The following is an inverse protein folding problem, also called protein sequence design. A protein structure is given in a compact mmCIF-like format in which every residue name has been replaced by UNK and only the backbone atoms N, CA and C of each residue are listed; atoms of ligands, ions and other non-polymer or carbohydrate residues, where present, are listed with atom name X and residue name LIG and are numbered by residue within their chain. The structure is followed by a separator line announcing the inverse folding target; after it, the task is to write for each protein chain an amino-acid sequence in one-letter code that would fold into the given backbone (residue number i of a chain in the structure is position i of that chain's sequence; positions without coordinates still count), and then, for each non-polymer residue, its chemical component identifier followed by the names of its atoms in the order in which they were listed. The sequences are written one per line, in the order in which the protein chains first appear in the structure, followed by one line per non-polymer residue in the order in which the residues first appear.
data_IF_882104827035
#
_entry.id   IF_882104827035
#
_cell.length_a   1.000
_cell.length_b   1.000
_cell.length_c   1.000
_cell.angle_alpha   90.00
_cell.angle_beta   90.00
_cell.angle_gamma   90.00
#
_symmetry.space_group_name_H-M   'P 1'
#
loop_
_entity.id
_entity.type
_entity.pdbx_description
1 polymer ?
#
# COMPACT_ATOMS: atom_id res chain seq x y z
N UNK A 1 8.18 -3.09 19.20
CA UNK A 1 9.01 -2.15 18.21
C UNK A 1 8.17 -1.69 17.30
N UNK A 2 8.57 -0.48 16.59
CA UNK A 2 7.48 0.25 15.56
C UNK A 2 8.14 0.55 14.02
N UNK A 3 7.61 -0.26 13.17
CA UNK A 3 8.10 -0.18 11.57
C UNK A 3 7.75 1.03 11.20
N UNK A 4 8.87 1.52 10.49
CA UNK A 4 8.32 3.00 9.43
C UNK A 4 8.31 2.51 8.14
N UNK A 5 6.82 2.28 7.68
CA UNK A 5 6.25 1.83 6.47
C UNK A 5 6.55 2.91 5.32
N UNK A 6 6.78 2.07 4.30
CA UNK A 6 6.59 3.46 3.05
C UNK A 6 5.71 3.83 2.02
N UNK A 7 4.86 3.61 2.40
CA UNK A 7 3.07 3.42 2.39
C UNK A 7 2.35 3.79 3.46
N UNK A 8 0.94 3.75 2.55
CA UNK A 8 -0.42 3.83 3.82
C UNK A 8 -0.93 2.13 3.79
N UNK A 9 0.09 1.63 5.28
CA UNK A 9 -0.84 -0.19 4.90
C UNK A 9 -2.43 -0.24 5.43
N UNK A 10 -2.46 -1.33 4.56
CA UNK A 10 -3.92 -1.88 4.15
C UNK A 10 -4.01 -3.61 5.10
N UNK A 11 -3.37 -4.42 5.10
CA UNK A 11 -3.29 -5.70 6.23
C UNK A 11 -1.20 -6.13 6.07
N UNK A 12 -1.92 -6.66 7.00
CA UNK A 12 -0.18 -7.72 7.81
C UNK A 12 -0.61 -9.18 7.78
N UNK A 13 0.57 -9.52 7.12
CA UNK A 13 0.23 -11.32 7.68
C UNK A 13 1.59 -11.74 7.89
N UNK A 14 1.67 -12.47 8.95
CA UNK A 14 3.10 -12.92 9.29
C UNK A 14 3.04 -14.58 8.43
N UNK A 15 4.69 -14.53 8.29
CA UNK A 15 4.87 -15.65 7.48
C UNK A 15 5.39 -17.23 8.52
N UNK A 16 5.72 -18.62 7.92
CA UNK A 16 5.86 -19.26 8.82
C UNK A 16 7.70 -18.83 9.80
N UNK A 17 8.50 -17.72 9.26
CA UNK A 17 9.54 -17.43 9.79
C UNK A 17 9.55 -16.64 10.88
N UNK A 18 8.38 -15.83 11.22
CA UNK A 18 7.97 -15.02 11.92
C UNK A 18 7.80 -13.35 11.20
N UNK A 19 8.47 -13.67 10.04
CA UNK A 19 8.25 -12.47 9.02
C UNK A 19 6.99 -11.89 8.44
N UNK A 20 6.93 -10.88 8.37
CA UNK A 20 5.47 -9.74 7.96
C UNK A 20 5.41 -9.29 6.70
N UNK A 21 4.75 -10.28 5.81
CA UNK A 21 4.17 -9.05 4.96
C UNK A 21 2.97 -7.82 5.24
N UNK A 22 3.48 -7.23 4.59
CA UNK A 22 2.41 -5.56 4.65
C UNK A 22 2.27 -5.35 2.94
N UNK A 23 0.71 -5.48 3.27
CA UNK A 23 -0.06 -4.66 2.21
C UNK A 23 0.23 -3.62 2.23
N UNK A 24 1.01 -2.62 1.34
CA UNK A 24 0.81 -1.04 1.24
C UNK A 24 -0.83 -0.74 -0.22
N UNK A 25 -1.59 0.00 0.45
CA UNK A 25 -2.30 0.45 -0.82
C UNK A 25 -1.93 1.44 -1.60
N UNK A 26 -0.75 2.37 -1.18
CA UNK A 26 -0.03 3.49 -1.66
C UNK A 26 1.16 3.87 -1.24
N UNK A 27 1.95 4.14 -1.99
CA UNK A 27 2.87 5.04 -1.31
C UNK A 27 2.80 6.62 -0.34
N UNK A 28 3.47 7.19 -0.19
CA UNK A 28 3.32 7.96 0.21
C UNK A 28 3.78 9.52 -0.61
N UNK A 29 3.00 10.35 -0.64
CA UNK A 29 3.25 11.27 -1.61
C UNK A 29 3.08 12.75 -0.92
N UNK A 30 3.60 13.70 -1.57
CA UNK A 30 3.53 15.20 -0.70
C UNK A 30 2.45 15.74 -0.08
N UNK A 31 1.23 15.26 -1.54
CA UNK A 31 -0.41 15.86 -1.38
C UNK A 31 -0.60 14.81 -0.20
N UNK A 32 -0.50 13.52 0.29
CA UNK A 32 -1.08 13.29 0.96
C UNK A 32 0.02 13.52 2.88
N UNK A 33 1.13 13.51 2.06
CA UNK A 33 1.86 14.26 3.90
C UNK A 33 1.44 15.69 3.95
N UNK A 34 1.62 16.68 3.22
CA UNK A 34 1.25 17.95 3.21
C UNK A 34 -0.25 18.25 4.19
N UNK A 35 -1.02 17.30 3.55
CA UNK A 35 -2.60 17.37 3.95
C UNK A 35 -2.57 16.33 5.41
N UNK A 36 -1.61 15.55 6.16
CA UNK A 36 -1.57 14.70 6.77
C UNK A 36 -1.30 16.00 8.12
N UNK A 37 0.02 16.82 7.61
CA UNK A 37 0.76 17.69 8.20
C UNK A 37 -0.55 18.84 8.82
N UNK A 38 -0.95 19.48 8.07
CA UNK A 38 -2.02 20.47 8.38
C UNK A 38 -3.54 19.91 8.06
N UNK A 39 -4.31 19.73 9.26
CA UNK A 39 -5.84 19.31 9.32
C UNK A 39 -6.75 19.96 9.03
N UNK A 40 -6.27 21.21 9.55
CA UNK A 40 -7.66 22.52 9.12
C UNK A 40 -7.27 23.28 8.14
N UNK A 41 -5.93 22.83 7.09
CA UNK A 41 -5.73 23.06 5.59
C UNK A 41 -6.58 21.78 5.36
N UNK A 42 -6.61 20.67 5.32
CA UNK A 42 -7.28 19.50 4.58
C UNK A 42 -8.71 19.76 4.81
N UNK A 43 -9.83 20.34 5.70
CA UNK A 43 -10.54 20.47 5.60
C UNK A 43 -11.57 21.21 5.09
N UNK A 44 -10.72 22.68 5.17
CA UNK A 44 -11.06 23.78 3.86
C UNK A 44 -10.91 22.91 2.35
N UNK A 45 -9.68 22.33 2.19
CA UNK A 45 -9.31 22.01 0.68
C UNK A 45 -10.31 21.21 0.30
N UNK A 46 -11.27 20.18 1.36
CA UNK A 46 -11.84 19.12 0.97
C UNK A 46 -13.45 19.59 0.99
N UNK A 47 -13.44 20.51 1.35
CA UNK A 47 -15.10 21.56 1.27
C UNK A 47 -14.49 22.13 -0.26
N UNK A 48 -13.73 22.26 -0.71
CA UNK A 48 -13.96 22.56 -2.57
C UNK A 48 -14.74 22.03 -2.84
N UNK A 49 -15.64 22.29 -4.37
CA UNK A 49 -16.13 21.39 -5.03
C UNK A 49 -15.20 20.38 -6.20
N UNK A 50 -14.16 20.11 -5.47
CA UNK A 50 -13.19 19.06 -5.94
C UNK A 50 -13.89 17.84 -5.97
N UNK A 51 -13.89 16.81 -7.10
CA UNK A 51 -14.11 15.61 -7.17
C UNK A 51 -13.45 14.83 -6.20
N UNK A 52 -14.07 13.78 -5.20
CA UNK A 52 -13.65 12.86 -4.47
C UNK A 52 -12.54 11.85 -5.34
N UNK A 53 -13.27 11.72 -6.59
CA UNK A 53 -11.91 11.13 -7.77
C UNK A 53 -10.57 11.69 -7.68
N UNK A 54 -10.51 13.38 -8.08
CA UNK A 54 -9.46 13.96 -7.92
C UNK A 54 -8.65 14.24 -6.74
N UNK A 55 -9.15 14.18 -5.66
CA UNK A 55 -8.68 14.04 -4.32
C UNK A 55 -7.79 12.52 -3.87
N UNK A 56 -8.91 11.77 -4.26
CA UNK A 56 -8.22 10.33 -4.12
C UNK A 56 -7.12 10.22 -5.14
N UNK A 57 -7.10 10.79 -6.37
CA UNK A 57 -5.58 10.43 -7.33
C UNK A 57 -4.75 10.94 -6.78
N UNK A 58 -5.13 12.59 -6.04
CA UNK A 58 -3.46 13.33 -5.64
C UNK A 58 -3.06 12.38 -4.56
N UNK A 59 -4.30 11.81 -3.74
CA UNK A 59 -3.49 10.97 -2.39
C UNK A 59 -2.60 9.92 -2.94
N UNK A 60 -3.37 9.01 -3.93
CA UNK A 60 -2.28 8.07 -4.09
C UNK A 60 -0.74 8.28 -5.58
N UNK A 61 -1.01 9.96 -5.99
CA UNK A 61 0.10 9.82 -6.50
C UNK A 61 -0.05 9.95 -8.31
N UNK A 62 -1.41 9.79 -8.18
CA UNK A 62 -2.31 10.27 -9.95
C UNK A 62 -1.85 8.42 -10.48
N UNK A 63 -1.38 7.39 -10.10
CA UNK A 63 -1.34 6.11 -10.39
C UNK A 63 -1.38 4.80 -9.71
N UNK A 64 -2.61 4.20 -10.13
CA UNK A 64 -2.62 2.91 -9.16
C UNK A 64 -1.34 1.77 -9.12
N UNK A 65 -0.65 1.39 -8.34
CA UNK A 65 0.43 0.63 -8.25
C UNK A 65 0.13 0.00 -7.12
N UNK A 66 0.93 -1.54 -7.14
CA UNK A 66 0.59 -2.65 -5.77
C UNK A 66 1.88 -2.67 -5.24
N UNK A 67 2.10 -2.34 -3.94
CA UNK A 67 3.10 -2.62 -3.34
C UNK A 67 2.96 -3.58 -2.21
N UNK A 68 3.65 -4.86 -1.70
CA UNK A 68 4.22 -5.66 -1.10
C UNK A 68 5.80 -5.20 -0.40
N UNK A 69 5.20 -5.57 0.76
CA UNK A 69 6.97 -5.32 1.94
C UNK A 69 6.57 -6.15 3.16
N UNK A 70 7.73 -6.90 2.81
CA UNK A 70 8.40 -7.86 3.68
C UNK A 70 9.11 -7.01 5.02
N UNK A 71 8.88 -7.14 6.35
CA UNK A 71 9.87 -7.05 7.42
C UNK A 71 9.83 -8.31 8.66
N UNK A 72 10.74 -8.36 9.21
CA UNK A 72 11.10 -9.11 10.53
C UNK A 72 10.48 -8.57 11.80
N UNK A 73 10.75 -9.89 12.71
CA UNK A 73 10.01 -9.66 13.85
C UNK A 73 10.69 -8.13 14.51
N UNK A 74 11.30 -7.58 13.90
CA UNK A 74 12.11 -6.40 14.66
C UNK A 74 12.19 -5.20 14.09
N UNK A 75 10.83 -5.26 13.12
CA UNK A 75 10.65 -3.96 12.42
C UNK A 75 11.52 -4.00 11.36
N UNK A 76 12.41 -4.61 10.79
CA UNK A 76 13.72 -4.34 10.00
C UNK A 76 12.55 -4.39 8.12
N UNK A 77 13.33 -4.04 6.94
CA UNK A 77 12.37 -4.33 5.58
C UNK A 77 13.42 -5.26 5.33
N UNK A 78 12.97 -6.40 4.93
CA UNK A 78 13.53 -7.75 4.04
C UNK A 78 13.32 -7.09 2.90
N UNK A 79 12.03 -7.04 2.29
CA UNK A 79 12.02 -7.22 0.61
C UNK A 79 11.35 -6.19 0.47
N UNK A 80 11.32 -5.67 -0.76
CA UNK A 80 9.56 -4.63 -1.24
C UNK A 80 9.19 -5.23 -2.73
N UNK A 81 8.48 -5.52 -2.74
CA UNK A 81 7.81 -6.33 -4.18
C UNK A 81 6.57 -4.88 -4.73
N UNK A 82 6.85 -4.69 -6.16
CA UNK A 82 5.70 -3.50 -6.43
C UNK A 82 5.80 -3.44 -8.25
N UNK A 83 4.25 -3.76 -8.15
CA UNK A 83 3.93 -2.98 -9.66
C UNK A 83 3.86 -1.88 -10.07
N UNK A 84 4.83 -0.71 -10.01
CA UNK A 84 4.96 0.39 -10.39
C UNK A 84 4.67 0.95 -11.63
N UNK A 85 4.51 -0.09 -12.49
CA UNK A 85 3.68 0.32 -13.88
C UNK A 85 2.16 0.01 -13.85
N UNK A 86 1.63 -1.01 -12.51
CA UNK A 86 0.64 -1.26 -12.21
C UNK A 86 -0.41 -1.70 -13.41
N UNK A 87 0.36 -2.63 -14.23
CA UNK A 87 0.28 -3.62 -15.44
C UNK A 87 -0.33 -4.93 -14.94
N UNK A 88 0.16 -5.43 -14.16
CA UNK A 88 -0.96 -6.96 -13.75
C UNK A 88 -1.57 -6.26 -12.44
N UNK A 89 -1.15 -5.61 -11.47
CA UNK A 89 -1.97 -5.73 -10.13
C UNK A 89 -1.60 -4.21 -9.63
N UNK A 90 -2.97 -2.95 -9.84
CA UNK A 90 -2.97 -1.93 -9.61
C UNK A 90 -3.09 -1.93 -8.08
N UNK A 91 -3.43 -2.26 -7.19
CA UNK A 91 -3.67 -2.28 -5.63
C UNK A 91 -3.54 -3.00 -4.93
N UNK A 92 -3.35 -3.13 -3.67
CA UNK A 92 -3.16 -4.35 -2.73
C UNK A 92 -3.77 -4.19 -1.41
N UNK A 93 -4.82 -5.22 -1.09
CA UNK A 93 -5.47 -5.17 0.25
C UNK A 93 -4.83 -6.40 1.24
N UNK A 94 -4.46 -7.73 0.56
CA UNK A 94 -4.52 -8.67 0.99
C UNK A 94 -2.88 -9.28 0.53
N UNK A 95 -2.37 -9.95 1.36
CA UNK A 95 -1.05 -10.40 0.69
C UNK A 95 -0.95 -11.63 1.83
N UNK A 96 -0.85 -13.31 1.53
CA UNK A 96 -0.26 -14.35 1.94
C UNK A 96 0.93 -15.17 1.33
N UNK A 97 1.93 -15.77 2.04
CA UNK A 97 2.94 -16.60 1.76
C UNK A 97 2.63 -17.79 2.30
N UNK A 98 2.41 -18.65 1.27
CA UNK A 98 2.42 -20.11 1.25
C UNK A 98 3.23 -20.95 -0.10
N UNK A 99 3.60 -21.88 0.38
CA UNK A 99 4.81 -22.80 -0.25
C UNK A 99 5.68 -22.07 -1.52
N UNK A 100 6.31 -20.73 -1.01
CA UNK A 100 7.33 -20.46 -1.94
C UNK A 100 6.46 -19.11 -2.80
N UNK A 101 5.07 -19.24 -2.75
CA UNK A 101 4.23 -18.52 -3.29
C UNK A 101 3.64 -16.85 -2.80
N UNK A 102 3.61 -16.02 -3.26
CA UNK A 102 2.68 -14.84 -2.47
C UNK A 102 1.16 -15.03 -3.45
N UNK A 103 0.27 -14.65 -2.74
CA UNK A 103 -1.40 -14.48 -3.15
C UNK A 103 -1.38 -13.38 -2.61
N UNK A 104 -2.06 -12.76 -3.55
CA UNK A 104 -2.09 -11.19 -3.79
C UNK A 104 -3.37 -10.93 -3.86
N UNK A 105 -4.20 -10.27 -2.96
CA UNK A 105 -5.81 -9.93 -2.90
C UNK A 105 -5.99 -8.75 -3.08
N UNK A 106 -6.92 -8.09 -3.50
CA UNK A 106 -7.59 -7.04 -3.83
C UNK A 106 -9.09 -6.51 -3.87
N UNK A 107 -9.14 -5.55 -3.25
CA UNK A 107 -10.73 -5.01 -3.23
C UNK A 107 -10.97 -4.23 -4.41
N UNK A 108 -9.98 -3.75 -5.47
CA UNK A 108 -9.93 -3.35 -6.25
C UNK A 108 -9.95 -3.89 -7.78
N UNK A 109 -9.51 -5.32 -7.36
CA UNK A 109 -9.23 -6.19 -8.98
C UNK A 109 -10.14 -7.09 -9.27
N UNK A 110 -10.62 -7.69 -9.78
CA UNK A 110 -11.33 -8.82 -10.01
C UNK A 110 -10.54 -10.02 -9.98
N UNK A 111 -9.20 -10.50 -9.54
CA UNK A 111 -8.37 -11.13 -9.53
C UNK A 111 -7.84 -11.56 -9.13
N UNK A 112 -7.25 -12.98 -8.51
CA UNK A 112 -6.11 -12.98 -7.12
C UNK A 112 -4.68 -12.98 -8.07
N UNK A 113 -3.70 -12.61 -7.74
CA UNK A 113 -2.66 -12.48 -8.36
C UNK A 113 -1.81 -13.43 -7.86
N UNK A 114 -0.98 -13.98 -8.07
CA UNK A 114 0.35 -15.06 -7.89
C UNK A 114 2.09 -15.04 -8.01
N UNK A 115 2.68 -14.65 -7.18
CA UNK A 115 3.70 -14.19 -7.74
C UNK A 115 4.64 -15.35 -7.09
N UNK A 116 5.93 -16.22 -7.54
CA UNK A 116 6.71 -17.04 -7.16
C UNK A 116 8.13 -16.24 -6.52
N UNK A 117 8.31 -16.39 -4.98
CA UNK A 117 8.80 -15.89 -4.23
C UNK A 117 10.66 -16.06 -5.12
#
# INVERSE_FOLDING_TARGET
VMAVLSGHPDNVRTNKDGDFWVAIHCRRYMYSHFLGLYPKIRQVWLKLPISARLHYMMQIGGRLHAVVVKYNAEGELLKILEDSSGKVVKAVSEVEEKDGRLWIGSVLMPFLAVYQL
#
